data_IF_748446052133
#
_entry.id   IF_748446052133
#
_cell.length_a   1.000
_cell.length_b   1.000
_cell.length_c   1.000
_cell.angle_alpha   90.00
_cell.angle_beta   90.00
_cell.angle_gamma   90.00
#
_symmetry.space_group_name_H-M   'P 1'
#
loop_
_entity.id
_entity.type
_entity.pdbx_description
1 polymer ?
#
# COMPACT_ATOMS: atom_id res chain seq x y z
N UNK A 1 20.06 36.14 -15.82
CA UNK A 1 21.02 35.52 -15.53
C UNK A 1 21.75 34.74 -16.80
N UNK A 2 23.42 35.61 -16.88
CA UNK A 2 23.86 35.29 -17.99
C UNK A 2 24.25 33.51 -18.09
N UNK A 3 23.78 32.53 -17.36
CA UNK A 3 23.66 31.28 -18.05
C UNK A 3 22.42 30.62 -17.52
N UNK A 4 21.87 31.77 -17.53
CA UNK A 4 20.16 31.07 -18.10
C UNK A 4 20.07 30.41 -19.69
N UNK A 5 19.43 29.45 -19.78
CA UNK A 5 18.80 28.79 -21.22
C UNK A 5 18.32 29.58 -21.94
N UNK A 6 18.75 29.72 -23.18
CA UNK A 6 17.88 30.51 -23.96
C UNK A 6 16.59 29.77 -24.86
N UNK A 7 15.42 30.86 -25.19
CA UNK A 7 14.33 29.61 -25.85
C UNK A 7 14.59 28.71 -26.95
N UNK A 8 15.60 29.12 -27.58
CA UNK A 8 16.11 28.21 -28.65
C UNK A 8 16.84 26.49 -27.64
N UNK A 9 17.65 27.20 -27.02
CA UNK A 9 18.11 25.83 -26.32
C UNK A 9 17.15 25.01 -25.09
N UNK A 10 15.77 25.90 -24.85
CA UNK A 10 14.92 25.14 -24.74
C UNK A 10 14.20 24.40 -24.99
N UNK A 11 13.90 24.70 -26.97
CA UNK A 11 13.02 24.03 -27.75
C UNK A 11 13.75 23.16 -27.89
N UNK A 12 14.96 22.85 -28.17
CA UNK A 12 15.58 21.98 -28.53
C UNK A 12 15.76 20.81 -27.79
N UNK A 13 15.97 21.14 -26.23
CA UNK A 13 16.05 19.94 -25.37
C UNK A 13 14.25 19.20 -24.72
N UNK A 14 13.58 20.38 -25.59
CA UNK A 14 11.82 19.69 -25.46
C UNK A 14 11.71 18.86 -26.75
N UNK A 15 12.35 19.50 -27.91
CA UNK A 15 11.60 18.37 -29.25
C UNK A 15 12.69 16.97 -28.85
N UNK A 16 14.02 16.70 -28.71
CA UNK A 16 14.66 15.74 -28.74
C UNK A 16 13.98 14.69 -27.05
N UNK A 17 13.53 15.36 -26.38
CA UNK A 17 13.08 14.53 -25.00
C UNK A 17 11.59 14.21 -25.65
N UNK A 18 10.65 14.67 -26.40
CA UNK A 18 9.54 14.21 -27.40
C UNK A 18 10.28 13.29 -28.67
N UNK A 19 11.16 13.01 -28.76
CA UNK A 19 11.32 11.84 -30.07
C UNK A 19 10.33 10.53 -29.38
N UNK A 20 10.31 9.92 -30.70
CA UNK A 20 9.75 8.54 -30.12
C UNK A 20 10.63 7.52 -29.40
N UNK A 21 11.35 7.65 -29.43
CA UNK A 21 12.89 6.86 -28.83
C UNK A 21 12.96 7.57 -27.29
N UNK A 22 12.91 8.47 -27.24
CA UNK A 22 12.72 9.08 -25.40
C UNK A 22 11.62 9.32 -24.96
N UNK A 23 10.53 9.74 -26.08
CA UNK A 23 8.99 9.75 -25.06
C UNK A 23 8.67 8.80 -23.80
N UNK A 24 9.03 8.12 -23.43
CA UNK A 24 9.29 7.33 -22.54
C UNK A 24 10.73 6.95 -21.46
N UNK A 25 11.47 7.71 -21.65
CA UNK A 25 12.68 7.94 -21.18
C UNK A 25 13.03 8.69 -20.00
N UNK A 26 13.27 8.85 -19.25
CA UNK A 26 13.29 9.64 -17.78
C UNK A 26 14.54 11.01 -18.33
N UNK A 27 14.42 11.86 -18.13
CA UNK A 27 15.52 12.93 -18.08
C UNK A 27 17.53 12.35 -17.49
N UNK A 28 17.26 11.90 -16.76
CA UNK A 28 18.77 11.10 -15.79
C UNK A 28 18.82 10.00 -17.09
N UNK A 29 18.18 9.24 -17.55
CA UNK A 29 18.70 8.29 -19.17
C UNK A 29 18.72 9.15 -20.10
N UNK A 30 18.13 9.57 -20.71
CA UNK A 30 18.47 10.87 -22.19
C UNK A 30 19.60 11.40 -22.08
N UNK A 31 19.73 12.41 -21.17
CA UNK A 31 21.47 12.98 -20.87
C UNK A 31 22.54 12.56 -21.36
N UNK A 32 22.57 11.10 -20.78
CA UNK A 32 24.14 10.06 -20.90
C UNK A 32 23.93 9.67 -22.36
N UNK A 33 22.41 9.11 -22.90
CA UNK A 33 22.51 8.38 -24.17
C UNK A 33 22.92 9.37 -24.71
N UNK A 34 22.51 11.02 -25.34
CA UNK A 34 22.84 12.11 -26.38
C UNK A 34 24.80 11.62 -25.82
N UNK A 35 24.97 11.61 -25.03
CA UNK A 35 26.45 12.65 -24.26
C UNK A 35 27.42 11.32 -25.31
N UNK A 36 26.55 9.70 -25.14
CA UNK A 36 27.12 8.80 -25.63
C UNK A 36 27.54 8.84 -27.15
N UNK A 37 25.87 9.71 -27.98
CA UNK A 37 26.23 9.61 -29.04
C UNK A 37 27.07 11.53 -29.12
N UNK A 38 27.71 12.05 -28.38
CA UNK A 38 28.32 13.14 -28.91
C UNK A 38 27.49 14.54 -28.58
N UNK A 39 26.07 14.52 -28.51
CA UNK A 39 25.47 15.13 -28.05
C UNK A 39 25.22 16.08 -26.49
N UNK A 40 25.53 16.92 -26.41
CA UNK A 40 25.10 17.72 -25.39
C UNK A 40 24.39 18.72 -25.27
N UNK A 41 23.32 19.05 -24.80
CA UNK A 41 21.77 20.18 -24.83
C UNK A 41 21.74 20.38 -23.40
N UNK A 42 22.24 19.96 -22.31
CA UNK A 42 22.09 20.56 -21.08
C UNK A 42 22.25 19.31 -19.68
N UNK A 43 21.97 19.65 -18.61
CA UNK A 43 22.06 19.13 -17.64
C UNK A 43 20.64 17.94 -17.10
N UNK A 44 20.58 17.29 -16.66
CA UNK A 44 19.33 16.52 -16.22
C UNK A 44 18.73 17.52 -15.88
N UNK A 45 19.09 17.89 -14.85
CA UNK A 45 18.38 19.03 -13.88
C UNK A 45 17.60 20.06 -14.76
N UNK A 46 18.04 20.60 -16.17
CA UNK A 46 18.09 21.72 -17.25
C UNK A 46 16.92 21.18 -17.72
N UNK A 47 17.14 19.77 -18.28
CA UNK A 47 15.62 19.14 -18.99
C UNK A 47 14.63 18.95 -18.32
N UNK A 48 15.00 18.35 -16.82
CA UNK A 48 13.75 17.99 -15.98
C UNK A 48 12.69 18.89 -15.37
N UNK A 49 13.21 20.22 -15.47
CA UNK A 49 13.02 21.48 -15.47
C UNK A 49 12.14 22.25 -16.45
N UNK A 50 12.69 22.00 -18.17
CA UNK A 50 11.72 21.87 -19.12
C UNK A 50 10.80 21.22 -19.58
N UNK A 51 11.07 20.04 -19.56
CA UNK A 51 9.97 19.05 -19.15
C UNK A 51 8.32 19.05 -18.00
N UNK A 52 9.18 20.17 -16.86
CA UNK A 52 8.25 20.50 -15.90
C UNK A 52 7.57 21.61 -16.09
N UNK A 53 8.13 22.52 -16.46
CA UNK A 53 7.13 23.68 -17.34
C UNK A 53 6.48 23.40 -18.92
N UNK A 54 6.69 22.48 -19.27
CA UNK A 54 5.70 22.07 -20.09
C UNK A 54 4.24 20.86 -19.83
N UNK A 55 4.28 20.95 -18.25
CA UNK A 55 3.54 19.52 -17.69
C UNK A 55 4.14 18.03 -18.11
N UNK A 56 5.17 17.98 -18.82
CA UNK A 56 6.13 16.85 -19.47
C UNK A 56 6.57 15.70 -18.56
N UNK A 57 7.09 16.30 -17.17
CA UNK A 57 7.74 15.78 -15.90
C UNK A 57 7.61 14.54 -15.80
N UNK A 58 5.93 14.55 -15.10
CA UNK A 58 4.97 13.27 -14.59
C UNK A 58 4.93 11.80 -15.44
N UNK A 59 5.55 10.45 -15.26
CA UNK A 59 5.52 9.45 -16.05
C UNK A 59 5.71 9.55 -17.21
N UNK A 60 6.82 9.82 -17.58
CA UNK A 60 7.38 9.24 -19.28
C UNK A 60 7.84 7.80 -19.15
N UNK A 61 6.73 6.97 -19.78
CA UNK A 61 6.67 5.91 -19.94
C UNK A 61 5.34 4.79 -18.87
N UNK A 62 5.85 3.81 -18.83
CA UNK A 62 5.09 2.74 -19.18
C UNK A 62 4.70 2.92 -17.11
N UNK A 63 5.29 3.93 -16.72
CA UNK A 63 4.20 4.22 -15.30
C UNK A 63 3.20 4.48 -15.30
N UNK A 64 2.03 3.66 -14.57
CA UNK A 64 1.03 3.73 -14.40
C UNK A 64 0.97 5.04 -13.61
N UNK A 65 -0.23 5.86 -13.38
CA UNK A 65 -1.15 6.55 -12.04
C UNK A 65 -0.48 6.16 -11.16
N UNK A 66 -0.43 7.25 -9.85
CA UNK A 66 -0.50 6.52 -8.71
C UNK A 66 -2.09 6.63 -8.77
N UNK A 67 -2.45 5.21 -8.07
CA UNK A 67 -3.66 5.31 -7.10
C UNK A 67 -3.84 6.42 -6.22
N UNK A 68 -5.01 6.76 -6.89
CA UNK A 68 -5.76 7.80 -5.66
C UNK A 68 -5.39 6.95 -4.25
N UNK A 69 -4.75 7.66 -3.40
CA UNK A 69 -4.80 7.14 -2.25
C UNK A 69 -6.49 7.62 -1.46
N UNK A 70 -6.98 6.25 -1.07
CA UNK A 70 -8.12 6.41 -0.28
C UNK A 70 -8.04 6.40 0.76
N UNK A 71 -8.35 7.76 1.47
CA UNK A 71 -8.05 7.89 3.03
C UNK A 71 -8.04 6.72 4.28
N UNK A 72 -7.41 6.43 4.91
CA UNK A 72 -7.91 5.26 5.75
C UNK A 72 -9.26 5.30 6.32
N UNK A 73 -9.25 4.12 6.28
CA UNK A 73 -11.28 3.50 7.19
C UNK A 73 -11.05 4.28 8.53
N UNK A 74 -11.49 5.06 9.29
CA UNK A 74 -11.49 5.52 10.12
C UNK A 74 -12.84 4.61 11.34
N UNK A 75 -12.38 3.96 12.32
CA UNK A 75 -13.78 3.72 12.69
C UNK A 75 -13.77 4.37 14.37
N UNK A 76 -14.63 4.74 14.84
CA UNK A 76 -15.06 5.21 16.27
C UNK A 76 -15.99 4.21 17.33
N UNK A 77 -15.43 3.64 17.87
CA UNK A 77 -16.78 2.87 19.19
C UNK A 77 -16.94 3.43 20.35
N UNK A 78 -18.13 3.38 20.88
CA UNK A 78 -18.19 4.16 21.78
C UNK A 78 -18.83 3.52 22.62
N UNK A 79 -18.95 2.32 22.48
CA UNK A 79 -19.76 1.06 23.25
C UNK A 79 -18.53 -0.04 22.84
N UNK A 80 -18.85 -0.85 23.76
CA UNK A 80 -17.67 -2.68 23.86
C UNK A 80 -18.94 -3.21 22.71
N UNK A 81 -18.39 -3.97 22.17
CA UNK A 81 -19.14 -4.45 20.90
C UNK A 81 -19.18 -4.20 19.93
N UNK A 82 -18.94 -2.76 19.12
CA UNK A 82 -18.84 -1.82 17.87
C UNK A 82 -17.91 -2.47 17.09
N UNK A 83 -16.88 -2.66 17.58
CA UNK A 83 -15.79 -2.44 16.73
C UNK A 83 -14.81 -3.60 17.27
N UNK A 84 -14.37 -4.35 16.37
CA UNK A 84 -13.20 -5.90 16.91
C UNK A 84 -12.00 -5.23 16.01
N UNK A 85 -10.74 -5.21 16.67
CA UNK A 85 -9.54 -4.70 16.02
C UNK A 85 -9.01 -6.43 16.10
N UNK A 86 -8.86 -6.38 14.44
CA UNK A 86 -7.85 -7.38 14.50
C UNK A 86 -6.09 -7.51 14.20
N UNK A 87 -5.64 -8.01 14.53
CA UNK A 87 -4.17 -8.04 14.17
C UNK A 87 -3.34 -9.53 14.71
N UNK A 88 -2.50 -9.67 13.88
CA UNK A 88 -1.53 -11.25 13.80
C UNK A 88 -0.26 -10.52 14.08
N UNK A 89 0.55 -11.34 15.29
CA UNK A 89 1.79 -10.66 15.50
C UNK A 89 2.54 -12.29 16.16
N UNK A 90 4.22 -12.26 15.98
CA UNK A 90 5.22 -13.31 15.94
C UNK A 90 5.38 -13.39 17.42
N UNK A 91 5.49 -14.46 18.45
CA UNK A 91 5.51 -14.87 19.11
C UNK A 91 7.35 -15.95 19.08
N UNK A 92 8.95 -15.77 19.56
CA UNK A 92 9.69 -16.13 19.16
C UNK A 92 9.45 -17.15 20.19
N UNK A 93 9.79 -18.83 19.34
CA UNK A 93 9.72 -20.05 20.34
C UNK A 93 10.70 -19.93 20.95
N UNK A 94 11.34 -21.15 21.43
CA UNK A 94 12.51 -21.57 22.38
C UNK A 94 13.79 -22.15 21.54
N UNK A 95 13.27 -22.18 20.52
CA UNK A 95 14.12 -22.81 19.47
C UNK A 95 14.48 -21.74 18.48
N UNK A 96 15.78 -21.49 18.22
CA UNK A 96 16.59 -19.96 17.48
C UNK A 96 15.82 -20.27 16.47
N UNK A 97 15.14 -19.29 15.91
CA UNK A 97 14.76 -18.77 13.82
C UNK A 97 12.92 -19.93 13.82
N UNK A 98 12.61 -20.44 14.90
CA UNK A 98 11.14 -20.59 15.24
C UNK A 98 10.50 -19.68 15.73
N UNK A 99 8.82 -19.45 14.88
CA UNK A 99 8.38 -18.95 15.54
C UNK A 99 6.77 -19.15 15.93
N UNK A 100 6.19 -18.44 16.54
CA UNK A 100 4.79 -18.74 16.37
C UNK A 100 3.96 -17.25 15.94
N UNK A 101 2.70 -17.78 15.66
CA UNK A 101 1.63 -17.01 15.04
C UNK A 101 0.82 -16.77 16.01
N UNK A 102 0.92 -15.79 16.81
CA UNK A 102 -0.66 -15.04 18.00
C UNK A 102 -1.68 -14.34 17.00
N UNK A 103 -2.93 -14.74 16.41
CA UNK A 103 -3.92 -14.29 16.34
C UNK A 103 -4.87 -13.49 17.22
N UNK A 104 -4.90 -12.08 17.53
CA UNK A 104 -5.77 -11.55 18.07
C UNK A 104 -6.88 -10.81 17.43
N UNK A 105 -8.02 -10.90 18.53
CA UNK A 105 -9.35 -10.21 18.14
C UNK A 105 -9.59 -9.39 19.53
N UNK A 106 -9.95 -7.65 19.70
CA UNK A 106 -9.95 -6.89 20.92
C UNK A 106 -10.45 -6.03 20.19
N UNK A 107 -11.73 -5.72 21.48
CA UNK A 107 -12.59 -4.91 21.52
C UNK A 107 -12.00 -3.56 21.42
N UNK A 108 -12.34 -2.25 20.37
CA UNK A 108 -11.21 -1.71 20.22
C UNK A 108 -11.70 -0.24 21.74
N UNK A 109 -13.05 -0.09 22.00
CA UNK A 109 -13.98 0.64 23.25
C UNK A 109 -13.64 -0.25 24.43
N UNK A 110 -13.66 -1.52 24.88
CA UNK A 110 -12.96 -2.00 26.13
C UNK A 110 -11.71 -2.22 26.10
N UNK A 111 -10.52 -2.63 25.65
CA UNK A 111 -9.33 -3.64 24.92
C UNK A 111 -9.63 -4.62 25.33
N UNK A 112 -10.84 -5.03 25.77
CA UNK A 112 -10.96 -6.34 25.89
C UNK A 112 -10.45 -7.34 24.54
N UNK A 113 -9.36 -8.38 25.22
CA UNK A 113 -9.05 -9.69 24.26
C UNK A 113 -10.49 -10.67 24.39
N UNK A 114 -11.15 -10.43 22.77
CA UNK A 114 -12.58 -11.35 23.04
C UNK A 114 -12.08 -12.19 22.09
N UNK A 115 -11.01 -12.66 21.48
CA UNK A 115 -10.28 -13.76 20.90
C UNK A 115 -8.92 -14.13 20.81
N UNK A 116 -8.16 -14.82 21.31
CA UNK A 116 -6.70 -15.09 20.72
C UNK A 116 -6.34 -17.07 20.99
N UNK A 117 -5.68 -16.78 19.63
CA UNK A 117 -5.36 -18.26 19.06
C UNK A 117 -3.44 -18.58 19.08
N UNK A 118 -3.25 -19.24 19.19
CA UNK A 118 -1.35 -19.32 19.30
C UNK A 118 -0.89 -20.50 17.92
N UNK A 119 -0.49 -20.57 16.67
CA UNK A 119 -0.47 -21.71 16.06
C UNK A 119 0.89 -21.45 15.32
N UNK A 120 1.42 -22.65 14.70
CA UNK A 120 2.90 -22.69 14.33
C UNK A 120 3.07 -22.22 12.80
N UNK A 121 2.11 -21.80 12.66
CA UNK A 121 2.05 -21.47 11.02
C UNK A 121 1.03 -20.53 10.77
N UNK A 122 1.15 -19.67 9.78
CA UNK A 122 0.37 -18.63 9.53
C UNK A 122 -0.32 -19.04 7.86
N UNK A 123 -1.92 -19.13 8.47
CA UNK A 123 -2.55 -19.55 7.99
C UNK A 123 -4.24 -18.60 7.94
N UNK A 124 -4.88 -18.91 6.65
CA UNK A 124 -6.26 -18.72 6.52
C UNK A 124 -7.22 -19.02 7.21
N UNK A 125 -7.35 -20.40 7.35
CA UNK A 125 -8.33 -21.02 8.49
C UNK A 125 -7.59 -21.22 9.85
N UNK A 126 -7.09 -20.81 10.63
CA UNK A 126 -6.57 -20.58 11.59
C UNK A 126 -7.73 -19.07 11.86
N UNK A 127 -7.30 -18.00 10.91
CA UNK A 127 -8.13 -16.87 10.85
C UNK A 127 -9.69 -16.94 10.88
N UNK A 128 -10.06 -17.92 9.76
CA UNK A 128 -11.87 -18.46 9.79
C UNK A 128 -11.90 -18.97 11.50
N UNK A 129 -10.91 -19.25 11.74
CA UNK A 129 -11.63 -20.46 12.84
C UNK A 129 -11.57 -19.71 14.40
N UNK A 130 -10.79 -18.94 14.02
CA UNK A 130 -10.85 -17.58 15.49
C UNK A 130 -12.01 -16.80 15.75
N UNK A 131 -11.98 -16.28 14.20
CA UNK A 131 -13.70 -15.51 14.25
C UNK A 131 -14.72 -15.90 14.47
N UNK A 132 -14.85 -17.16 13.92
CA UNK A 132 -15.86 -17.89 14.23
C UNK A 132 -16.23 -18.30 15.38
N UNK A 133 -15.16 -18.95 16.00
CA UNK A 133 -15.03 -19.20 17.44
C UNK A 133 -15.12 -18.02 18.50
N UNK A 134 -14.90 -16.79 18.14
CA UNK A 134 -15.14 -15.46 18.83
C UNK A 134 -16.78 -14.85 18.90
N UNK A 135 -16.85 -15.38 17.53
CA UNK A 135 -18.32 -14.35 17.27
C UNK A 135 -19.42 -15.60 17.65
N UNK A 136 -19.33 -16.90 18.16
CA UNK A 136 -20.29 -17.77 18.84
C UNK A 136 -19.86 -17.20 20.05
N UNK A 137 -18.88 -17.16 20.88
CA UNK A 137 -18.25 -17.11 22.01
C UNK A 137 -19.72 -15.26 22.64
N UNK A 138 -19.22 -14.66 21.68
CA UNK A 138 -19.74 -13.10 21.81
C UNK A 138 -21.38 -13.24 21.62
N UNK A 139 -22.15 -14.23 21.08
CA UNK A 139 -23.13 -14.12 20.68
C UNK A 139 -23.38 -12.95 19.49
N UNK A 140 -22.42 -13.00 18.15
CA UNK A 140 -22.96 -11.86 17.60
C UNK A 140 -23.93 -12.26 16.49
N UNK A 141 -24.66 -13.41 16.55
CA UNK A 141 -25.98 -14.05 15.81
C UNK A 141 -26.76 -13.59 16.00
N UNK A 142 -27.53 -12.90 17.79
CA UNK A 142 -28.07 -12.87 18.31
C UNK A 142 -28.24 -11.38 18.80
N UNK A 143 -27.31 -10.19 17.96
CA UNK A 143 -27.25 -9.14 18.39
C UNK A 143 -27.64 -7.93 17.16
N UNK A 144 -28.42 -7.07 17.33
CA UNK A 144 -29.56 -6.28 16.42
C UNK A 144 -27.96 -5.86 15.14
N UNK A 145 -27.43 -5.19 15.91
CA UNK A 145 -26.01 -4.41 14.80
C UNK A 145 -24.50 -5.58 15.84
N UNK A 146 -24.27 -5.99 14.50
CA UNK A 146 -23.21 -6.84 14.50
C UNK A 146 -21.72 -5.51 14.57
N UNK A 147 -20.37 -6.60 15.16
CA UNK A 147 -19.21 -5.57 15.35
C UNK A 147 -18.68 -5.57 14.30
N UNK A 148 -17.91 -4.45 14.31
CA UNK A 148 -16.87 -3.99 12.97
C UNK A 148 -15.90 -4.65 12.76
N UNK A 149 -15.49 -5.76 12.00
CA UNK A 149 -13.86 -6.34 12.03
C UNK A 149 -13.06 -5.44 11.16
N UNK A 150 -12.17 -4.96 11.87
CA UNK A 150 -11.35 -4.23 11.66
C UNK A 150 -9.99 -4.27 11.70
N UNK A 151 -9.15 -4.19 10.28
CA UNK A 151 -7.84 -5.13 10.52
C UNK A 151 -6.75 -4.24 9.95
N UNK A 152 -5.62 -4.46 9.52
CA UNK A 152 -4.76 -4.26 8.25
C UNK A 152 -5.15 -4.45 7.09
N UNK A 153 -4.26 -4.39 5.90
CA UNK A 153 -4.66 -5.01 4.74
C UNK A 153 -3.54 -6.15 4.60
N UNK A 154 -3.46 -7.00 5.43
CA UNK A 154 -2.97 -8.35 5.56
C UNK A 154 -4.01 -9.44 4.72
N UNK A 155 -2.94 -10.27 3.89
CA UNK A 155 -3.35 -10.91 2.87
C UNK A 155 -4.60 -12.34 3.61
N UNK A 156 -4.00 -12.50 4.86
CA UNK A 156 -5.02 -13.07 5.70
C UNK A 156 -6.45 -13.06 5.77
N UNK A 157 -6.34 -11.34 6.10
CA UNK A 157 -8.33 -11.46 6.13
C UNK A 157 -8.56 -10.86 5.33
N UNK A 158 -7.57 -10.84 4.07
CA UNK A 158 -8.72 -10.90 2.26
C UNK A 158 -8.79 -12.10 1.84
N UNK A 159 -8.08 -13.19 2.33
CA UNK A 159 -8.39 -14.78 1.72
C UNK A 159 -9.53 -14.75 1.63
N UNK A 160 -10.28 -15.83 0.24
CA UNK A 160 -11.51 -15.42 0.26
C UNK A 160 -12.23 -16.73 1.13
N UNK A 161 -11.54 -17.49 1.98
CA UNK A 161 -12.45 -17.97 2.73
C UNK A 161 -12.68 -17.54 3.91
N UNK A 162 -11.72 -16.34 4.77
CA UNK A 162 -12.32 -15.50 5.58
C UNK A 162 -13.62 -14.56 4.92
N UNK A 163 -13.46 -13.82 4.42
CA UNK A 163 -14.40 -13.41 3.49
C UNK A 163 -15.58 -13.81 3.40
N UNK A 164 -16.04 -15.45 3.06
CA UNK A 164 -17.01 -15.57 2.69
C UNK A 164 -17.55 -16.16 4.07
N UNK A 165 -16.45 -16.60 5.04
CA UNK A 165 -17.03 -17.29 6.52
C UNK A 165 -18.01 -15.12 7.31
N UNK A 166 -17.22 -14.17 6.75
CA UNK A 166 -17.63 -13.37 7.36
C UNK A 166 -19.01 -12.50 6.83
N UNK A 167 -19.34 -12.89 5.74
CA UNK A 167 -21.00 -13.17 5.12
C UNK A 167 -22.12 -14.19 5.47
N UNK A 168 -21.52 -15.08 6.58
CA UNK A 168 -23.02 -16.22 7.01
C UNK A 168 -22.77 -15.73 8.52
N UNK A 169 -21.89 -14.84 9.28
CA UNK A 169 -22.11 -14.36 10.72
C UNK A 169 -23.21 -12.78 10.35
#
# INVERSE_FOLDING_TARGET
>A
PGHALSPEERAALLAVANEPRFASVPPARIVPMLADEGVYLGSESSMARVLKDHGQNARRGRAKAPKASRPPTTHIATAPGQVWCWDMTYLPAQVMGRWFHLYLILDLYSRQIVGAEVHDSDDADHAVHLVRRTALAESIATMDTKPVLHGDNGSTLKATTVLAMLQWL
#
